data_IF_889410927056
#
_entry.id   IF_889410927056
#
_cell.length_a   1.000
_cell.length_b   1.000
_cell.length_c   1.000
_cell.angle_alpha   90.00
_cell.angle_beta   90.00
_cell.angle_gamma   90.00
#
_symmetry.space_group_name_H-M   'P 1'
#
loop_
_entity.id
_entity.type
_entity.pdbx_description
1 polymer ?
#
# COMPACT_ATOMS: atom_id res chain seq x y z
N UNK A 1 8.85 16.62 -19.16
CA UNK A 1 7.72 16.14 -18.14
C UNK A 1 7.76 17.62 -17.61
N UNK A 2 6.11 17.48 -17.05
CA UNK A 2 6.01 18.82 -16.66
C UNK A 2 6.55 19.03 -14.54
N UNK A 3 7.04 20.03 -14.51
CA UNK A 3 7.41 19.81 -12.99
C UNK A 3 6.25 19.91 -11.57
N UNK A 4 6.11 18.92 -11.19
CA UNK A 4 5.18 18.75 -10.04
C UNK A 4 6.15 20.36 -9.15
N UNK A 5 5.19 21.20 -9.09
CA UNK A 5 5.96 22.24 -8.28
C UNK A 5 5.24 21.96 -6.80
N UNK A 6 6.08 22.12 -5.91
CA UNK A 6 5.99 21.75 -4.25
C UNK A 6 5.49 23.13 -3.59
N UNK A 7 3.74 22.62 -3.05
CA UNK A 7 3.29 24.14 -2.32
C UNK A 7 4.06 24.62 -1.05
N UNK A 8 3.87 25.53 -0.49
CA UNK A 8 4.94 26.06 0.82
C UNK A 8 4.40 25.07 1.97
N UNK A 9 3.22 24.32 2.08
CA UNK A 9 2.67 23.65 2.93
C UNK A 9 3.31 22.13 2.48
N UNK A 10 3.87 21.56 1.68
CA UNK A 10 4.35 20.58 1.42
C UNK A 10 5.77 20.62 1.50
N UNK A 11 6.94 21.75 1.40
CA UNK A 11 8.15 21.79 1.50
C UNK A 11 8.06 22.10 2.97
N UNK A 12 7.38 22.66 3.66
CA UNK A 12 7.54 22.59 5.35
C UNK A 12 7.32 21.02 5.67
N UNK A 13 6.05 20.51 5.19
CA UNK A 13 5.48 19.21 5.89
C UNK A 13 6.92 17.98 5.45
N UNK A 14 7.46 17.91 4.41
CA UNK A 14 8.43 17.14 3.81
C UNK A 14 9.92 17.66 3.55
N UNK A 15 10.08 18.88 4.84
CA UNK A 15 11.61 19.21 4.99
C UNK A 15 12.56 18.68 5.77
N UNK A 16 12.02 17.84 6.30
CA UNK A 16 13.25 16.64 6.30
C UNK A 16 13.54 15.51 5.49
N UNK A 17 12.64 15.19 4.15
CA UNK A 17 12.89 14.47 3.23
C UNK A 17 13.92 15.51 2.14
N UNK A 18 13.72 16.47 2.00
CA UNK A 18 14.05 17.70 0.79
C UNK A 18 15.91 17.75 1.03
N UNK A 19 15.90 17.68 2.21
CA UNK A 19 17.37 17.78 2.76
C UNK A 19 18.39 16.19 2.53
N UNK A 20 17.75 15.20 2.31
CA UNK A 20 18.67 14.15 2.13
C UNK A 20 18.61 13.63 0.81
N UNK A 21 19.92 13.36 1.04
CA UNK A 21 20.92 13.36 -0.46
C UNK A 21 19.84 12.32 -1.41
N UNK A 22 19.91 10.77 -0.93
CA UNK A 22 19.24 10.14 -1.80
C UNK A 22 17.58 10.24 -1.94
N UNK A 23 16.60 11.32 -1.63
CA UNK A 23 15.48 11.72 -1.91
C UNK A 23 15.67 13.06 -2.61
N UNK A 24 15.87 13.92 -1.64
CA UNK A 24 15.89 15.36 -1.87
C UNK A 24 14.68 15.85 -2.57
N UNK A 25 14.49 16.73 -3.45
CA UNK A 25 13.07 17.76 -4.04
C UNK A 25 12.47 16.75 -5.22
N UNK A 26 13.68 16.18 -6.09
CA UNK A 26 13.46 14.77 -7.06
C UNK A 26 12.20 13.91 -6.27
N UNK A 27 12.84 12.79 -5.52
CA UNK A 27 12.30 12.39 -5.13
C UNK A 27 10.88 12.35 -3.93
N UNK A 28 10.99 13.46 -3.37
CA UNK A 28 9.62 13.58 -3.08
C UNK A 28 8.92 14.24 -3.78
N UNK A 29 9.17 14.90 -5.00
CA UNK A 29 7.95 14.94 -6.34
C UNK A 29 8.10 13.47 -6.85
N UNK A 30 8.84 12.58 -7.06
CA UNK A 30 8.68 11.14 -7.41
C UNK A 30 7.49 10.48 -6.57
N UNK A 31 7.69 10.19 -5.29
CA UNK A 31 6.23 10.04 -4.22
C UNK A 31 4.78 10.37 -4.57
N UNK A 32 5.53 11.93 -4.94
CA UNK A 32 3.78 12.93 -4.88
C UNK A 32 3.23 12.43 -5.91
N UNK A 33 4.02 12.04 -6.85
CA UNK A 33 3.43 11.39 -8.18
C UNK A 33 3.35 9.80 -8.34
N UNK A 34 3.81 9.55 -7.55
CA UNK A 34 3.14 7.81 -7.00
C UNK A 34 1.95 7.33 -7.24
N UNK A 35 1.57 5.95 -7.53
CA UNK A 35 0.53 5.27 -6.92
C UNK A 35 1.09 3.89 -6.39
N UNK A 36 0.25 3.85 -5.13
CA UNK A 36 0.91 2.47 -4.49
C UNK A 36 -0.99 1.62 -4.59
N UNK A 37 -0.70 0.32 -4.58
CA UNK A 37 -1.55 -0.33 -4.09
C UNK A 37 -1.37 -1.36 -3.13
N UNK A 38 -2.25 -1.43 -2.46
CA UNK A 38 -1.96 -1.83 -0.97
C UNK A 38 -3.05 -3.08 -0.83
N UNK A 39 -3.02 -4.36 -0.71
CA UNK A 39 -4.04 -5.29 -0.92
C UNK A 39 -4.05 -5.43 0.28
N UNK A 40 -4.95 -5.37 1.00
CA UNK A 40 -5.45 -5.84 2.95
C UNK A 40 -5.15 -4.32 3.52
N UNK A 41 -5.54 -3.97 4.20
CA UNK A 41 -5.86 -3.13 5.02
C UNK A 41 -5.51 -3.65 6.97
N UNK A 42 -5.31 -5.21 7.02
CA UNK A 42 -5.11 -5.57 8.07
C UNK A 42 -3.34 -5.57 8.81
N UNK A 43 -3.06 -6.35 9.53
CA UNK A 43 -1.68 -6.00 10.57
C UNK A 43 -0.72 -5.34 9.74
N UNK A 44 -0.74 -5.97 8.04
CA UNK A 44 0.59 -5.31 7.29
C UNK A 44 0.40 -4.78 6.97
N UNK A 45 -0.63 -4.27 6.12
CA UNK A 45 -1.43 -3.02 5.36
C UNK A 45 -1.40 -1.96 6.00
N UNK A 46 -1.41 -2.01 7.38
CA UNK A 46 -1.65 -1.02 8.44
C UNK A 46 -0.96 0.03 8.43
N UNK A 47 0.08 -0.69 8.64
CA UNK A 47 1.87 0.32 9.00
C UNK A 47 2.58 0.95 7.98
N UNK A 48 1.94 0.38 6.57
CA UNK A 48 2.42 0.11 5.39
C UNK A 48 2.09 1.64 4.99
N UNK A 49 0.26 1.50 4.48
CA UNK A 49 -0.71 2.43 3.91
C UNK A 49 -0.12 3.85 4.92
N UNK A 50 0.33 3.99 6.61
CA UNK A 50 0.42 5.05 7.61
C UNK A 50 1.59 5.43 7.30
N UNK A 51 2.51 5.21 6.68
CA UNK A 51 3.88 5.51 6.61
C UNK A 51 4.12 5.86 4.93
N UNK A 52 3.26 5.18 4.15
CA UNK A 52 3.37 6.15 2.85
C UNK A 52 2.83 7.28 2.24
N UNK A 53 1.44 7.19 3.35
CA UNK A 53 0.62 8.55 2.93
C UNK A 53 1.73 9.88 4.24
N UNK A 54 2.35 9.17 5.46
CA UNK A 54 3.46 10.11 5.59
C UNK A 54 4.43 10.51 4.78
N UNK A 55 5.21 9.93 4.14
CA UNK A 55 6.10 10.00 3.50
C UNK A 55 5.71 10.88 2.16
N UNK A 56 4.23 11.19 2.12
CA UNK A 56 3.70 11.76 0.52
C UNK A 56 3.24 11.42 -0.62
N UNK A 57 3.32 9.67 -0.91
CA UNK A 57 2.91 9.11 -1.82
C UNK A 57 1.16 9.58 -2.30
N UNK A 58 1.28 10.60 -3.28
CA UNK A 58 0.09 11.42 -3.73
C UNK A 58 -0.81 10.71 -4.27
N UNK A 59 -0.77 9.04 -4.01
CA UNK A 59 -2.48 7.93 -4.48
C UNK A 59 -2.02 7.17 -4.00
N UNK A 60 -2.99 6.48 -2.83
CA UNK A 60 -2.70 5.11 -2.33
C UNK A 60 -4.15 4.60 -2.98
N UNK A 61 -4.35 3.35 -3.14
CA UNK A 61 -5.07 2.31 -3.23
C UNK A 61 -5.39 1.43 -2.48
N UNK A 62 -6.54 1.10 -1.61
CA UNK A 62 -6.53 -0.04 -0.64
C UNK A 62 -7.80 -1.00 -1.08
N UNK A 63 -7.35 -2.31 -0.96
CA UNK A 63 -8.19 -3.75 -1.50
C UNK A 63 -8.16 -3.88 0.07
N UNK A 64 -9.30 -4.38 0.60
CA UNK A 64 -9.82 -5.10 1.63
C UNK A 64 -11.64 -4.71 1.49
N UNK A 65 -12.15 -6.00 1.83
CA UNK A 65 -13.34 -6.36 1.97
C UNK A 65 -14.24 -6.75 3.28
N UNK A 66 -13.17 -6.85 4.02
CA UNK A 66 -13.80 -7.29 5.79
C UNK A 66 -14.26 -5.94 6.13
N UNK A 67 -14.44 -5.73 7.95
CA UNK A 67 -15.10 -4.88 8.89
C UNK A 67 -14.08 -4.57 9.70
N UNK A 68 -13.72 -3.46 10.35
CA UNK A 68 -12.81 -3.39 11.66
C UNK A 68 -13.56 -4.48 12.91
N UNK A 69 -12.63 -5.43 13.16
CA UNK A 69 -13.27 -5.93 14.80
C UNK A 69 -12.02 -5.69 15.47
N UNK A 70 -12.35 -6.14 16.85
CA UNK A 70 -12.18 -5.59 17.98
C UNK A 70 -10.78 -6.58 18.63
N UNK A 71 -11.43 -7.80 17.80
CA UNK A 71 -10.07 -8.67 17.87
C UNK A 71 -8.66 -8.23 16.91
N UNK A 72 -8.69 -7.36 16.38
CA UNK A 72 -7.53 -7.16 15.52
C UNK A 72 -7.62 -6.07 15.55
N UNK A 73 -7.77 -4.72 16.60
CA UNK A 73 -7.01 -3.85 17.19
C UNK A 73 -5.53 -3.86 17.62
N UNK A 74 -5.51 -4.87 17.96
CA UNK A 74 -3.95 -5.11 18.73
C UNK A 74 -3.24 -4.79 18.10
N UNK A 75 -2.96 -5.06 16.10
CA UNK A 75 -1.96 -4.82 15.32
C UNK A 75 -2.34 -4.33 14.42
N UNK A 76 -3.74 -3.79 14.07
CA UNK A 76 -4.20 -3.09 13.13
C UNK A 76 -4.45 -1.78 13.30
N UNK A 77 -3.54 -0.98 13.36
CA UNK A 77 -2.71 0.28 13.72
C UNK A 77 -3.62 1.48 12.63
N UNK A 78 -4.37 1.44 11.57
CA UNK A 78 -5.08 2.10 11.05
C UNK A 78 -6.75 2.30 11.57
N UNK A 79 -6.79 1.63 12.54
CA UNK A 79 -8.22 1.39 13.05
C UNK A 79 -8.24 1.37 14.70
N UNK A 80 -9.32 2.17 14.95
CA UNK A 80 -9.41 2.72 16.58
C UNK A 80 -10.79 1.81 16.98
N UNK A 81 -11.18 1.97 18.40
CA UNK A 81 -12.36 1.32 18.92
C UNK A 81 -13.23 2.05 18.33
N UNK A 82 -13.61 3.73 17.97
CA UNK A 82 -14.63 3.87 17.47
C UNK A 82 -15.22 3.21 15.98
N UNK A 83 -13.78 2.65 15.71
CA UNK A 83 -14.27 2.03 13.95
C UNK A 83 -14.99 -0.06 14.00
N UNK A 84 -14.98 -0.21 14.67
CA UNK A 84 -15.77 -1.20 15.00
C UNK A 84 -16.93 -1.67 14.76
N UNK A 85 -17.09 -2.56 13.85
CA UNK A 85 -17.93 -2.71 12.55
C UNK A 85 -18.08 -1.58 11.33
N UNK A 86 -16.82 -0.90 11.40
CA UNK A 86 -17.07 -0.55 9.75
C UNK A 86 -15.98 -0.79 8.69
N UNK A 87 -16.49 -0.67 7.45
CA UNK A 87 -15.54 -1.14 6.22
C UNK A 87 -13.91 -0.63 6.66
N UNK A 88 -13.10 -1.59 6.50
CA UNK A 88 -12.04 -1.08 6.68
C UNK A 88 -11.09 -0.28 5.93
N UNK A 89 -11.59 -0.26 4.87
CA UNK A 89 -10.56 0.53 3.74
C UNK A 89 -11.61 1.73 4.31
N UNK A 90 -12.54 2.20 4.72
CA UNK A 90 -13.24 3.64 5.23
C UNK A 90 -12.39 4.28 6.06
N UNK A 91 -12.14 3.40 7.32
CA UNK A 91 -11.64 3.18 8.21
C UNK A 91 -10.26 4.05 8.10
N UNK A 92 -9.29 3.00 7.51
CA UNK A 92 -7.93 3.20 6.64
C UNK A 92 -8.17 4.60 6.02
N UNK A 93 -9.09 5.32 5.17
CA UNK A 93 -8.75 6.16 4.26
C UNK A 93 -8.95 7.47 5.33
N UNK A 94 -10.00 7.23 6.19
CA UNK A 94 -9.77 8.58 7.29
C UNK A 94 -8.67 9.17 8.13
N UNK A 95 -8.28 7.37 8.94
CA UNK A 95 -6.79 7.57 9.12
C UNK A 95 -5.99 8.10 8.32
N UNK A 96 -5.49 7.91 7.02
CA UNK A 96 -4.88 8.43 6.35
C UNK A 96 -4.97 9.71 6.07
N UNK A 97 -5.93 10.02 5.47
CA UNK A 97 -6.41 11.34 4.98
C UNK A 97 -6.58 12.34 6.88
N UNK A 98 -6.76 11.90 7.33
CA UNK A 98 -5.88 12.78 8.69
C UNK A 98 -5.18 12.78 9.34
N UNK A 99 -3.90 12.48 8.83
CA UNK A 99 -2.56 12.29 8.88
C UNK A 99 -1.86 13.25 7.45
N UNK A 100 -2.63 12.61 6.74
CA UNK A 100 -1.96 13.75 5.29
C UNK A 100 -3.45 13.94 4.20
N UNK A 101 -3.52 15.21 4.54
CA UNK A 101 -4.77 15.58 3.89
C UNK A 101 -4.89 15.86 2.33
N UNK A 102 -3.54 15.29 1.99
CA UNK A 102 -3.00 15.93 0.75
C UNK A 102 -2.92 14.64 0.01
N UNK A 103 -3.03 13.53 0.57
CA UNK A 103 -2.91 12.16 -0.48
C UNK A 103 -4.25 11.24 -0.50
N UNK A 104 -4.59 11.37 -1.65
CA UNK A 104 -5.74 10.83 -2.46
C UNK A 104 -6.01 8.80 -2.03
N UNK A 105 -6.87 8.60 -1.76
CA UNK A 105 -7.16 7.45 -0.95
C UNK A 105 -8.45 7.15 -1.90
N UNK A 106 -7.73 5.52 -3.00
CA UNK A 106 -9.13 4.95 -3.82
C UNK A 106 -9.14 3.75 -2.76
N UNK A 107 -10.75 3.12 -2.61
CA UNK A 107 -11.26 2.20 -2.13
C UNK A 107 -11.17 1.21 -3.17
N UNK A 108 -11.35 -0.12 -2.86
CA UNK A 108 -11.49 -1.33 -3.42
C UNK A 108 -12.36 -2.10 -2.47
N UNK A 109 -13.44 -1.82 -2.46
CA UNK A 109 -14.26 -2.80 -1.36
C UNK A 109 -14.43 -4.60 -1.63
N UNK A 110 -14.25 -4.84 -3.01
CA UNK A 110 -14.17 -6.42 -2.82
C UNK A 110 -13.02 -6.99 -3.09
N UNK A 111 -13.37 -8.04 -2.05
CA UNK A 111 -12.33 -9.19 -2.79
C UNK A 111 -11.26 -8.83 -3.68
N UNK A 112 -10.00 -8.92 -3.80
CA UNK A 112 -9.19 -9.06 -4.99
C UNK A 112 -9.55 -10.62 -5.14
N UNK A 113 -9.31 -10.89 -6.70
CA UNK A 113 -9.69 -12.05 -7.53
C UNK A 113 -9.32 -12.09 -8.86
N UNK A 114 -9.20 -13.16 -9.71
CA UNK A 114 -8.68 -13.60 -10.69
C UNK A 114 -9.64 -12.27 -12.20
N UNK A 115 -10.66 -12.10 -11.40
CA UNK A 115 -11.48 -11.37 -12.56
C UNK A 115 -11.27 -9.72 -12.36
N UNK A 116 -10.82 -9.43 -11.51
CA UNK A 116 -10.79 -7.92 -10.28
C UNK A 116 -9.28 -7.43 -10.85
N UNK A 117 -8.36 -7.89 -10.79
CA UNK A 117 -7.29 -7.88 -10.25
C UNK A 117 -6.22 -7.37 -11.57
N UNK A 118 -6.20 -7.44 -12.86
CA UNK A 118 -5.97 -6.74 -13.65
C UNK A 118 -6.13 -5.33 -13.40
N UNK A 119 -7.60 -5.56 -13.83
CA UNK A 119 -8.13 -3.67 -14.11
C UNK A 119 -8.14 -2.94 -12.90
N UNK A 120 -7.95 -3.55 -11.48
CA UNK A 120 -7.24 -2.38 -10.34
C UNK A 120 -5.69 -2.53 -10.33
N UNK A 121 -5.52 -3.24 -10.64
CA UNK A 121 -3.69 -3.36 -10.51
C UNK A 121 -2.99 -2.51 -11.69
N UNK A 122 -3.24 -2.59 -12.84
CA UNK A 122 -2.99 -1.80 -14.02
C UNK A 122 -2.04 -0.03 -13.74
N UNK A 123 -3.68 0.19 -12.84
CA UNK A 123 -3.51 2.01 -12.40
C UNK A 123 -2.72 1.94 -11.48
N UNK A 124 -1.66 1.07 -10.88
CA UNK A 124 -0.62 2.02 -9.56
C UNK A 124 0.80 1.33 -10.16
N UNK A 125 1.81 2.42 -10.03
CA UNK A 125 3.43 1.97 -9.87
C UNK A 125 3.72 1.09 -9.36
N UNK A 126 2.91 0.12 -8.26
CA UNK A 126 3.56 -0.32 -6.91
C UNK A 126 2.60 -1.06 -6.57
N UNK A 127 2.45 -2.78 -6.30
CA UNK A 127 1.95 -2.99 -5.69
C UNK A 127 2.40 -4.06 -4.30
N UNK A 128 1.55 -3.58 -2.90
CA UNK A 128 2.10 -4.73 -1.95
C UNK A 128 0.92 -5.17 -1.34
N UNK A 129 1.79 -6.29 -1.23
CA UNK A 129 0.68 -7.80 -0.41
C UNK A 129 0.85 -7.73 1.14
N UNK A 130 -0.32 -7.12 1.60
CA UNK A 130 -0.39 -7.42 3.12
C UNK A 130 -1.52 -8.18 3.48
N UNK A 131 -1.75 -9.31 2.56
CA UNK A 131 -2.62 -10.35 2.99
C UNK A 131 -2.02 -11.32 3.54
N UNK A 132 -2.66 -11.86 4.13
CA UNK A 132 -2.21 -13.22 5.04
C UNK A 132 -2.70 -14.67 4.60
N UNK A 133 -3.52 -14.94 3.50
CA UNK A 133 -3.38 -15.98 2.66
C UNK A 133 -2.49 -16.07 1.53
N UNK A 134 -2.84 -17.32 1.12
CA UNK A 134 -1.62 -18.05 0.08
C UNK A 134 -2.44 -17.15 -1.22
N UNK A 135 -3.61 -17.87 -1.53
CA UNK A 135 -4.28 -17.58 -2.61
C UNK A 135 -4.12 -16.06 -3.22
N UNK A 136 -4.20 -15.33 -2.43
CA UNK A 136 -3.82 -13.79 -2.83
C UNK A 136 -2.79 -13.28 -2.90
N UNK A 137 -1.62 -14.45 -2.46
CA UNK A 137 -0.16 -13.67 -2.70
C UNK A 137 0.17 -14.45 -3.73
N UNK A 138 -0.27 -15.11 -4.22
CA UNK A 138 -0.25 -15.88 -6.22
C UNK A 138 -0.81 -15.41 -6.72
N UNK A 139 -2.24 -14.67 -6.91
CA UNK A 139 -2.78 -14.06 -7.30
C UNK A 139 -1.94 -12.61 -7.83
N UNK A 140 -1.76 -11.81 -6.56
CA UNK A 140 -1.25 -10.74 -6.98
C UNK A 140 0.24 -10.73 -7.50
N UNK A 141 1.30 -11.95 -6.99
CA UNK A 141 2.51 -11.77 -7.61
C UNK A 141 1.95 -12.35 -9.35
N UNK A 142 1.16 -13.21 -9.72
CA UNK A 142 1.15 -13.12 -10.95
C UNK A 142 0.28 -12.43 -11.97
N UNK A 143 -0.44 -11.70 -11.25
CA UNK A 143 -1.15 -10.31 -12.09
C UNK A 143 -0.16 -8.80 -12.03
N UNK A 144 1.03 -9.14 -10.66
CA UNK A 144 2.21 -7.76 -11.01
C UNK A 144 2.74 -8.17 -12.02
N UNK A 145 3.39 -9.84 -11.57
CA UNK A 145 4.26 -9.90 -12.90
C UNK A 145 3.82 -9.67 -14.32
N UNK A 146 2.72 -10.23 -14.89
CA UNK A 146 2.22 -9.91 -16.24
C UNK A 146 1.98 -8.43 -16.65
N UNK A 147 1.36 -7.68 -15.39
CA UNK A 147 1.47 -6.51 -15.29
C UNK A 147 2.60 -5.44 -15.56
N UNK A 148 4.11 -6.39 -15.51
CA UNK A 148 5.16 -5.84 -15.23
C UNK A 148 5.25 -4.67 -14.07
N UNK A 149 4.59 -5.29 -13.16
CA UNK A 149 4.59 -4.47 -11.93
C UNK A 149 5.36 -4.99 -10.84
N UNK A 150 6.39 -4.34 -9.86
CA UNK A 150 6.83 -4.17 -9.14
C UNK A 150 5.92 -4.66 -7.74
N UNK A 151 6.25 -5.88 -6.94
CA UNK A 151 5.50 -6.61 -5.88
C UNK A 151 6.21 -6.24 -4.38
N UNK A 152 6.20 -5.63 -3.60
CA UNK A 152 6.44 -5.96 -2.41
C UNK A 152 5.75 -6.99 -1.43
N UNK A 153 6.15 -7.94 -0.89
CA UNK A 153 5.03 -8.92 -0.18
C UNK A 153 5.81 -8.79 1.36
N UNK A 154 4.59 -8.96 2.07
CA UNK A 154 4.82 -9.07 3.25
C UNK A 154 4.46 -10.76 3.49
N UNK A 155 5.08 -11.22 4.82
CA UNK A 155 4.23 -12.03 5.73
C UNK A 155 4.47 -12.09 7.09
N UNK A 156 4.00 -13.03 7.59
CA UNK A 156 4.25 -13.24 9.24
C UNK A 156 3.51 -14.32 9.41
N UNK A 157 4.23 -14.70 10.53
CA UNK A 157 3.60 -16.89 10.94
C UNK A 157 4.16 -16.29 12.57
N UNK A 158 2.90 -16.66 13.54
CA UNK A 158 3.62 -16.31 14.70
C UNK A 158 4.54 -15.50 14.85
N UNK A 159 6.01 -15.43 15.01
CA UNK A 159 6.64 -14.99 15.53
C UNK A 159 8.12 -14.80 14.46
N UNK A 160 7.89 -15.08 13.65
CA UNK A 160 8.66 -15.39 11.65
C UNK A 160 7.76 -14.49 11.17
N UNK A 161 8.94 -13.04 10.47
CA UNK A 161 8.75 -12.22 9.54
C UNK A 161 8.57 -12.49 8.39
N UNK A 162 8.58 -12.52 7.49
CA UNK A 162 9.55 -12.11 6.13
C UNK A 162 8.48 -11.12 4.89
N UNK A 163 9.88 -10.38 4.54
CA UNK A 163 9.27 -9.35 3.53
C UNK A 163 10.52 -9.46 2.45
N UNK A 164 9.75 -9.32 0.89
CA UNK A 164 10.74 -9.09 0.00
C UNK A 164 9.99 -8.50 -1.00
N UNK A 165 10.52 -8.16 -2.42
CA UNK A 165 10.42 -7.32 -3.38
C UNK A 165 10.82 -8.04 -4.35
N UNK A 166 9.80 -8.38 -5.39
CA UNK A 166 9.53 -9.09 -6.75
C UNK A 166 9.68 -8.45 -8.03
N UNK A 167 10.55 -8.02 -8.47
CA UNK A 167 10.91 -7.54 -9.45
C UNK A 167 10.76 -8.23 -10.90
N UNK A 168 9.45 -8.04 -12.01
CA UNK A 168 9.02 -9.00 -12.64
C UNK A 168 10.51 -8.49 -14.23
N UNK A 169 10.75 -10.09 -14.91
CA UNK A 169 12.10 -10.11 -15.36
C UNK A 169 13.34 -10.22 -14.58
N UNK A 170 13.18 -10.53 -13.13
CA UNK A 170 14.58 -10.77 -12.08
C UNK A 170 14.11 -11.79 -10.94
N UNK A 171 12.98 -11.96 -10.68
CA UNK A 171 12.37 -12.77 -9.65
C UNK A 171 10.89 -12.44 -9.65
N UNK A 172 10.68 -14.01 -9.05
CA UNK A 172 8.73 -13.61 -8.82
C UNK A 172 8.42 -14.53 -7.63
N UNK A 173 7.18 -14.71 -6.97
CA UNK A 173 7.31 -15.52 -5.74
C UNK A 173 6.92 -16.82 -6.24
N UNK A 174 6.60 -17.32 -7.56
CA UNK A 174 6.49 -18.19 -8.64
C UNK A 174 7.81 -18.95 -8.81
N UNK A 175 8.78 -18.31 -8.51
CA UNK A 175 9.83 -19.21 -8.83
C UNK A 175 10.66 -18.99 -7.69
N UNK A 176 10.45 -19.31 -6.68
CA UNK A 176 11.01 -19.41 -5.30
C UNK A 176 10.03 -20.72 -5.01
N UNK A 177 8.61 -20.46 -5.15
CA UNK A 177 7.62 -21.32 -4.51
C UNK A 177 6.48 -21.84 -5.58
N UNK A 178 7.01 -23.00 -6.06
CA UNK A 178 6.26 -23.04 -7.77
C UNK A 178 5.03 -23.69 -7.93
N UNK A 179 4.47 -23.91 -6.29
CA UNK A 179 3.21 -24.85 -6.42
C UNK A 179 2.09 -23.62 -6.33
#
# INVERSE_FOLDING_TARGET
MAFTQLSPSQVERYSRHLIMPSVGSNGQRALINSKVLIIGAGGLGSPVALYLALAGVGNIGIVDFDTVDLSNLQRQILHSDQDVGKRKVESAKETLEAHNPEVKVTLHEEPINSSNAFEIMENYDVIINGADNFATRYLANDAAYLLNKPLVDGAILIFDGQATTYIPGKGCYRCIFPE
#
